data_IF_833772828476
#
_entry.id   IF_833772828476
#
_cell.length_a   1.000
_cell.length_b   1.000
_cell.length_c   1.000
_cell.angle_alpha   90.00
_cell.angle_beta   90.00
_cell.angle_gamma   90.00
#
_symmetry.space_group_name_H-M   'P 1'
#
loop_
_entity.id
_entity.type
_entity.pdbx_description
1 polymer ?
#
# COMPACT_ATOMS: atom_id res chain seq x y z
N UNK A 1 -6.91 -26.51 12.30
CA UNK A 1 -6.81 -25.28 13.33
C UNK A 1 -7.69 -24.88 12.39
N UNK A 2 -8.10 -23.94 12.81
CA UNK A 2 -9.14 -22.49 12.39
C UNK A 2 -8.09 -21.28 11.77
N UNK A 3 -8.11 -20.74 11.11
CA UNK A 3 -7.39 -19.71 10.71
C UNK A 3 -8.03 -18.32 11.18
N UNK A 4 -7.14 -17.52 11.77
CA UNK A 4 -7.61 -16.37 12.59
C UNK A 4 -7.48 -15.08 11.99
N UNK A 5 -7.61 -14.00 12.98
CA UNK A 5 -7.44 -12.93 11.97
C UNK A 5 -5.80 -12.41 13.18
N UNK A 6 -4.95 -11.70 12.54
CA UNK A 6 -3.73 -11.06 13.75
C UNK A 6 -3.93 -9.95 13.55
N UNK A 7 -3.63 -9.21 14.28
CA UNK A 7 -3.60 -8.15 14.96
C UNK A 7 -2.58 -7.17 15.66
N UNK A 8 -2.32 -6.20 15.61
CA UNK A 8 -1.32 -5.33 16.47
C UNK A 8 -1.36 -5.15 18.29
N UNK A 9 -0.42 -5.59 19.03
CA UNK A 9 -1.09 -5.52 19.94
C UNK A 9 -0.75 -3.81 20.31
N UNK A 10 -1.23 -2.76 21.84
CA UNK A 10 -0.38 -1.86 21.80
C UNK A 10 -1.96 -0.53 21.87
N UNK A 11 -1.79 0.57 22.76
CA UNK A 11 -2.52 1.58 22.34
C UNK A 11 -2.79 2.35 21.31
N UNK A 12 -3.75 2.52 20.49
CA UNK A 12 -3.93 2.98 19.12
C UNK A 12 -4.63 4.00 19.52
N UNK A 13 -4.61 5.58 19.29
CA UNK A 13 -5.61 6.44 19.13
C UNK A 13 -6.58 6.58 17.89
N UNK A 14 -7.77 5.53 17.97
CA UNK A 14 -8.50 5.67 17.16
C UNK A 14 -8.57 6.58 16.50
N UNK A 15 -8.52 7.62 16.99
CA UNK A 15 -9.34 9.35 16.19
C UNK A 15 -8.35 9.77 14.89
N UNK A 16 -7.01 9.19 15.14
CA UNK A 16 -6.69 9.81 14.29
C UNK A 16 -5.67 8.57 13.51
N UNK A 17 -4.49 9.11 12.23
CA UNK A 17 -4.56 8.10 11.32
C UNK A 17 -2.91 7.07 12.47
N UNK A 18 -2.93 6.38 12.48
CA UNK A 18 -1.87 5.96 13.20
C UNK A 18 -0.53 4.75 12.10
N UNK A 19 0.52 4.95 12.62
CA UNK A 19 1.52 4.46 11.78
C UNK A 19 1.05 2.73 11.02
N UNK A 20 1.09 2.54 9.61
CA UNK A 20 1.31 1.50 9.36
C UNK A 20 1.83 0.14 9.85
N UNK A 21 1.04 -0.75 10.37
CA UNK A 21 2.12 -2.04 11.02
C UNK A 21 2.61 -3.14 10.05
N UNK A 22 3.94 -3.81 10.66
CA UNK A 22 4.19 -4.44 10.02
C UNK A 22 3.90 -6.20 10.85
N UNK A 23 3.62 -7.26 9.90
CA UNK A 23 3.67 -7.95 10.33
C UNK A 23 4.28 -9.52 10.23
N UNK A 24 4.92 -9.81 10.66
CA UNK A 24 5.66 -11.39 9.53
C UNK A 24 5.78 -12.32 10.87
N UNK A 25 5.91 -13.44 10.27
CA UNK A 25 6.48 -15.13 10.93
C UNK A 25 7.77 -15.59 9.98
N UNK A 26 8.39 -16.16 10.31
CA UNK A 26 9.54 -17.10 10.11
C UNK A 26 8.58 -18.61 10.10
N UNK A 27 9.61 -19.77 9.25
CA UNK A 27 8.90 -20.41 9.19
C UNK A 27 9.86 -21.46 8.42
N UNK A 28 9.75 -22.69 8.38
CA UNK A 28 11.05 -23.98 7.50
C UNK A 28 9.83 -24.57 6.52
N UNK A 29 10.61 -24.67 5.71
CA UNK A 29 10.26 -26.05 3.98
C UNK A 29 11.34 -26.67 3.81
N UNK A 30 9.98 -27.68 3.78
CA UNK A 30 10.80 -28.74 3.37
C UNK A 30 11.41 -29.20 2.16
N UNK A 31 12.25 -30.07 1.83
CA UNK A 31 12.61 -30.25 0.35
C UNK A 31 11.34 -30.71 -0.81
N UNK A 32 11.29 -30.57 -1.98
CA UNK A 32 10.29 -30.90 -2.56
C UNK A 32 9.13 -30.32 -2.93
N UNK A 33 9.19 -28.91 -2.74
CA UNK A 33 8.00 -28.26 -2.89
C UNK A 33 7.40 -28.33 -4.08
N UNK A 34 6.20 -28.86 -4.31
CA UNK A 34 5.57 -28.58 -5.75
C UNK A 34 4.57 -27.63 -6.18
N UNK A 35 4.03 -27.28 -5.67
CA UNK A 35 3.19 -26.10 -5.28
C UNK A 35 3.04 -24.92 -4.39
N UNK A 36 2.82 -23.84 -4.44
CA UNK A 36 2.82 -23.07 -2.97
C UNK A 36 1.74 -21.86 -3.42
N UNK A 37 0.38 -21.73 -2.45
CA UNK A 37 -0.37 -20.93 -2.75
C UNK A 37 -0.76 -20.05 -1.48
N UNK A 38 -0.65 -18.41 -1.43
CA UNK A 38 -0.70 -17.72 -0.34
C UNK A 38 -2.42 -17.28 -0.58
N UNK A 39 -3.13 -17.40 0.07
CA UNK A 39 -4.72 -16.80 0.57
C UNK A 39 -4.80 -15.95 1.38
N UNK A 40 -4.81 -14.64 1.17
CA UNK A 40 -4.69 -13.80 1.84
C UNK A 40 -5.73 -12.32 1.53
N UNK A 41 -6.07 -11.55 2.64
CA UNK A 41 -7.04 -10.82 3.30
C UNK A 41 -6.80 -9.49 4.06
N UNK A 42 -7.14 -8.67 4.58
CA UNK A 42 -6.86 -7.54 5.65
C UNK A 42 -8.34 -6.91 5.84
N UNK A 43 -8.55 -6.86 7.70
CA UNK A 43 -9.42 -5.33 7.92
C UNK A 43 -8.87 -4.64 7.63
N UNK A 44 -8.70 -3.62 6.51
CA UNK A 44 -7.90 -2.38 6.07
C UNK A 44 -7.61 -2.52 5.00
N UNK A 45 -6.19 -2.47 4.12
CA UNK A 45 -5.55 -2.70 3.31
C UNK A 45 -4.42 -3.20 3.35
N UNK A 46 -3.64 -4.22 2.63
CA UNK A 46 -2.50 -4.70 2.57
C UNK A 46 -1.39 -4.78 1.53
N UNK A 47 -0.14 -4.93 1.54
CA UNK A 47 1.05 -5.65 0.67
C UNK A 47 1.85 -6.80 1.82
N UNK A 48 1.83 -7.54 1.06
CA UNK A 48 2.38 -9.54 1.36
C UNK A 48 4.10 -9.35 0.59
N UNK A 49 5.04 -9.81 1.72
CA UNK A 49 6.29 -10.26 0.95
C UNK A 49 6.31 -11.40 1.57
N UNK A 50 7.10 -11.96 0.25
CA UNK A 50 7.71 -13.61 1.06
C UNK A 50 9.30 -13.56 0.32
N UNK A 51 10.47 -13.94 1.76
CA UNK A 51 11.72 -13.59 1.31
C UNK A 51 11.94 -12.09 0.82
N UNK A 52 11.59 -11.27 1.26
CA UNK A 52 12.14 -9.98 1.21
C UNK A 52 11.47 -9.57 -0.82
N UNK A 53 10.81 -10.30 -1.17
CA UNK A 53 9.61 -9.89 -2.73
C UNK A 53 8.57 -9.53 -1.79
N UNK A 54 7.76 -8.77 -3.25
CA UNK A 54 6.41 -8.62 -2.98
C UNK A 54 5.49 -9.78 -3.38
N UNK A 55 4.49 -9.94 -3.18
CA UNK A 55 3.54 -11.20 -3.47
C UNK A 55 2.88 -10.61 -4.00
N UNK A 56 2.89 -10.51 -5.75
CA UNK A 56 1.68 -10.14 -6.95
C UNK A 56 1.94 -8.83 -7.11
N UNK A 57 1.70 -8.08 -7.74
CA UNK A 57 1.22 -7.01 -8.11
C UNK A 57 0.48 -5.78 -7.54
N UNK A 58 -0.58 -6.44 -7.20
CA UNK A 58 -2.47 -5.60 -7.15
C UNK A 58 -1.95 -4.91 -5.75
N UNK A 59 -2.35 -3.47 -5.71
CA UNK A 59 -2.91 -2.37 -5.17
C UNK A 59 -3.82 -2.32 -4.20
N UNK A 60 -3.72 -2.04 -2.74
CA UNK A 60 -5.18 -1.59 -2.39
C UNK A 60 -5.91 -2.32 -2.36
N UNK A 61 -5.23 -4.13 -1.76
CA UNK A 61 -5.91 -5.06 -1.84
C UNK A 61 -6.19 -5.34 -0.54
N UNK A 62 -7.87 -5.84 -0.05
CA UNK A 62 -8.52 -6.10 -0.79
C UNK A 62 -9.39 -5.73 -1.32
N UNK A 63 -9.40 -3.96 -1.21
CA UNK A 63 -10.23 -3.52 -1.78
C UNK A 63 -11.63 -3.25 -0.41
N UNK A 64 -12.54 -2.10 -1.77
CA UNK A 64 -13.56 -1.87 -0.49
C UNK A 64 -14.60 -3.00 -0.59
N UNK A 65 -15.55 -3.45 0.40
CA UNK A 65 -16.94 -3.99 0.08
C UNK A 65 -17.62 -3.24 1.45
N UNK A 66 -18.58 -4.42 1.44
CA UNK A 66 -19.22 -4.23 2.46
C UNK A 66 -18.76 -5.07 4.02
N UNK A 67 -17.55 -4.69 4.55
CA UNK A 67 -16.73 -6.02 5.43
C UNK A 67 -17.53 -6.46 6.21
N UNK A 68 -18.80 -6.48 6.52
CA UNK A 68 -19.51 -7.07 7.44
C UNK A 68 -20.48 -8.36 6.83
N UNK A 69 -20.57 -8.05 5.85
CA UNK A 69 -21.00 -8.91 4.52
C UNK A 69 -20.58 -9.87 3.96
N UNK A 70 -19.05 -9.60 3.71
CA UNK A 70 -18.22 -9.43 2.36
C UNK A 70 -17.34 -9.36 2.49
N UNK A 71 -15.91 -9.99 2.89
CA UNK A 71 -14.65 -9.56 2.57
C UNK A 71 -13.58 -10.46 1.49
N UNK A 72 -13.66 -9.76 0.44
CA UNK A 72 -12.51 -10.32 -0.73
C UNK A 72 -11.18 -11.29 -0.11
N UNK A 73 -10.87 -12.19 -0.30
CA UNK A 73 -9.46 -12.59 -0.28
C UNK A 73 -8.67 -12.79 -1.77
N UNK A 74 -7.44 -12.77 -2.04
CA UNK A 74 -6.80 -13.05 -2.84
C UNK A 74 -5.90 -13.83 -2.44
N UNK A 75 -5.41 -14.39 -3.69
CA UNK A 75 -5.03 -16.38 -4.18
C UNK A 75 -4.19 -16.09 -4.93
N UNK A 76 -2.47 -15.99 -4.62
CA UNK A 76 -1.54 -16.06 -4.98
C UNK A 76 -0.51 -16.94 -5.49
N UNK A 77 -0.06 -17.83 -6.48
CA UNK A 77 1.35 -18.47 -6.65
C UNK A 77 2.53 -18.04 -6.30
N UNK A 78 3.28 -19.01 -5.07
CA UNK A 78 4.26 -18.36 -4.45
C UNK A 78 5.18 -19.36 -4.56
N UNK A 79 4.96 -20.52 -5.56
CA UNK A 79 5.75 -21.61 -5.66
C UNK A 79 7.70 -21.10 -5.79
N UNK A 80 7.65 -20.25 -6.48
CA UNK A 80 9.00 -19.85 -7.06
C UNK A 80 9.33 -18.74 -5.85
N UNK A 81 8.63 -18.05 -5.00
CA UNK A 81 9.33 -17.25 -4.04
C UNK A 81 10.05 -18.21 -2.38
N UNK A 82 9.57 -19.23 -2.29
CA UNK A 82 9.99 -20.07 -1.78
C UNK A 82 11.52 -21.22 -1.77
N UNK A 83 12.12 -21.19 -0.90
CA UNK A 83 13.42 -21.96 -0.55
C UNK A 83 13.01 -22.94 0.15
N UNK A 84 14.06 -24.37 0.04
CA UNK A 84 14.39 -25.23 1.16
C UNK A 84 14.99 -24.41 2.34
N UNK A 85 14.33 -24.95 3.73
CA UNK A 85 14.86 -24.35 5.15
C UNK A 85 13.89 -23.05 5.39
N UNK A 86 14.58 -21.93 6.03
CA UNK A 86 14.21 -20.73 6.02
C UNK A 86 13.62 -19.94 5.42
N UNK A 87 12.10 -19.44 5.95
CA UNK A 87 11.75 -18.83 5.30
C UNK A 87 10.72 -17.98 5.90
N UNK A 88 10.43 -16.77 5.38
CA UNK A 88 9.57 -15.34 6.01
C UNK A 88 8.23 -14.67 5.44
N UNK A 89 7.50 -14.34 5.88
CA UNK A 89 5.99 -13.89 5.57
C UNK A 89 6.03 -12.53 5.92
N UNK A 90 5.62 -11.68 5.16
CA UNK A 90 5.48 -10.54 5.98
C UNK A 90 3.87 -9.84 5.35
N UNK A 91 3.79 -9.18 6.03
CA UNK A 91 2.69 -7.88 5.26
C UNK A 91 2.84 -6.80 5.90
N UNK A 92 2.43 -5.13 5.12
CA UNK A 92 2.24 -4.39 5.87
C UNK A 92 0.98 -3.76 5.90
N UNK A 93 0.05 -3.37 6.64
CA UNK A 93 -1.43 -3.04 6.62
C UNK A 93 -1.58 -1.88 6.74
N UNK A 94 -2.71 -1.04 6.30
CA UNK A 94 -2.89 0.30 5.78
C UNK A 94 -4.43 0.43 6.26
N UNK A 95 -4.54 1.76 6.39
CA UNK A 95 -6.19 2.23 7.04
C UNK A 95 -7.01 1.35 6.05
N UNK A 96 -6.69 1.77 4.96
CA UNK A 96 -8.18 1.63 4.02
C UNK A 96 -9.39 2.26 3.76
N UNK A 97 -10.09 1.79 3.50
CA UNK A 97 -11.92 1.95 3.89
C UNK A 97 -12.43 1.25 5.00
N UNK A 98 -11.63 0.75 5.83
CA UNK A 98 -12.04 0.03 6.92
C UNK A 98 -11.94 0.80 7.78
N UNK A 99 -10.95 1.13 8.07
CA UNK A 99 -10.32 2.23 9.68
C UNK A 99 -10.32 3.53 9.47
N UNK A 100 -10.12 4.22 7.67
CA UNK A 100 -9.68 5.15 7.20
C UNK A 100 -11.34 5.86 7.19
N UNK A 101 -10.84 7.07 6.67
CA UNK A 101 -11.52 8.34 7.20
C UNK A 101 -12.57 8.80 5.85
N UNK A 102 -13.87 7.98 5.79
CA UNK A 102 -14.54 7.87 4.79
C UNK A 102 -15.99 9.00 4.53
N UNK A 103 -16.42 9.77 3.54
CA UNK A 103 -17.32 10.50 3.05
C UNK A 103 -17.18 11.86 2.83
N UNK A 104 -18.50 12.76 3.27
CA UNK A 104 -18.12 14.33 2.65
C UNK A 104 -18.61 14.66 4.23
N UNK A 105 -18.21 16.26 4.24
CA UNK A 105 -18.89 16.75 5.45
C UNK A 105 -17.54 16.86 6.39
N UNK A 106 -16.55 15.99 6.24
CA UNK A 106 -15.65 15.80 7.23
C UNK A 106 -15.60 14.25 7.54
N UNK A 107 -16.30 13.35 7.03
CA UNK A 107 -16.58 11.87 6.92
C UNK A 107 -16.28 11.49 8.07
N UNK A 108 -16.42 10.31 8.45
CA UNK A 108 -16.02 8.96 9.67
C UNK A 108 -14.58 8.20 9.23
N UNK A 109 -13.75 7.86 10.51
CA UNK A 109 -13.21 7.06 10.72
C UNK A 109 -14.05 6.03 11.33
N UNK A 110 -13.30 4.86 11.56
CA UNK A 110 -13.30 3.48 11.77
C UNK A 110 -15.32 3.19 11.58
N UNK A 111 -15.47 2.93 10.62
CA UNK A 111 -17.21 2.72 9.75
C UNK A 111 -17.18 1.09 10.18
N UNK A 112 -16.23 0.50 9.44
CA UNK A 112 -16.58 -0.90 9.71
C UNK A 112 -15.25 -1.67 11.39
N UNK A 113 -14.70 -0.89 11.32
CA UNK A 113 -14.25 -1.50 12.56
C UNK A 113 -12.94 -0.48 13.09
N UNK A 114 -12.02 -0.29 14.25
CA UNK A 114 -11.12 0.01 14.70
C UNK A 114 -9.36 -0.04 14.71
N UNK A 115 -9.73 -1.48 14.54
CA UNK A 115 -8.25 -2.57 14.34
C UNK A 115 -8.06 -3.08 12.93
N UNK A 116 -6.75 -2.53 12.48
CA UNK A 116 -6.16 -3.65 11.62
C UNK A 116 -5.70 -4.49 11.67
N UNK A 117 -5.85 -6.06 10.86
CA UNK A 117 -6.33 -7.44 10.98
C UNK A 117 -5.64 -7.84 9.91
N UNK A 118 -4.40 -8.68 9.86
CA UNK A 118 -4.46 -9.64 8.68
C UNK A 118 -4.98 -11.08 8.73
N UNK A 119 -5.68 -11.76 7.73
CA UNK A 119 -6.02 -13.11 7.22
C UNK A 119 -4.79 -13.47 6.39
N UNK A 120 -3.96 -14.52 6.48
CA UNK A 120 -3.34 -15.51 5.71
C UNK A 120 -3.17 -16.89 5.88
N UNK A 121 -3.34 -17.47 4.81
CA UNK A 121 -2.90 -18.91 4.74
C UNK A 121 -1.99 -19.39 3.83
N UNK A 122 -0.99 -19.92 4.10
CA UNK A 122 0.31 -20.26 2.93
C UNK A 122 -0.22 -22.19 3.02
N UNK A 123 -0.23 -22.53 1.76
CA UNK A 123 -0.46 -23.79 1.36
C UNK A 123 0.82 -24.02 0.87
N UNK A 124 1.70 -25.29 1.19
CA UNK A 124 2.57 -26.03 0.49
C UNK A 124 2.26 -27.70 0.34
N UNK A 125 2.46 -27.52 -1.12
CA UNK A 125 2.33 -29.06 -1.52
C UNK A 125 3.58 -29.51 -1.95
N UNK A 126 3.89 -30.90 -1.66
CA UNK A 126 4.91 -31.25 -1.46
C UNK A 126 4.97 -32.40 -2.81
N UNK A 127 6.04 -32.99 -3.17
CA UNK A 127 6.55 -33.98 -3.93
C UNK A 127 5.85 -35.12 -3.62
N UNK A 128 6.17 -35.80 -2.09
CA UNK A 128 5.34 -36.79 -1.72
C UNK A 128 3.90 -36.83 -1.23
N UNK A 129 3.30 -36.22 -1.78
CA UNK A 129 1.67 -35.64 -1.39
C UNK A 129 1.50 -35.05 -0.10
N UNK A 130 2.31 -34.56 0.98
CA UNK A 130 2.37 -33.98 1.82
C UNK A 130 1.45 -32.50 1.85
N UNK A 131 1.23 -32.02 2.63
CA UNK A 131 0.93 -30.24 2.83
C UNK A 131 1.20 -29.76 4.08
N UNK A 132 2.24 -28.36 4.35
CA UNK A 132 2.39 -27.76 5.02
C UNK A 132 1.14 -26.40 5.07
N UNK A 133 0.99 -26.05 6.04
CA UNK A 133 0.14 -24.58 6.29
C UNK A 133 0.52 -24.04 7.20
N UNK A 134 1.03 -22.69 6.78
CA UNK A 134 1.60 -21.64 7.47
C UNK A 134 0.17 -20.67 7.45
N UNK A 135 -0.71 -20.64 8.83
CA UNK A 135 -1.37 -19.95 9.18
C UNK A 135 -1.38 -17.93 9.74
N UNK A 136 -2.19 -17.45 9.95
CA UNK A 136 -2.26 -16.33 11.09
C UNK A 136 -2.84 -17.09 12.01
N UNK A 137 -1.80 -16.67 13.12
CA UNK A 137 -2.26 -17.41 14.77
C UNK A 137 -1.09 -16.57 16.00
N UNK A 138 -1.22 -17.27 16.98
CA UNK A 138 -0.03 -16.19 18.17
C UNK A 138 1.44 -16.34 17.50
N UNK A 139 1.87 -17.18 17.00
CA UNK A 139 3.50 -17.35 16.45
C UNK A 139 3.61 -16.12 16.15
N UNK A 140 2.74 -15.36 15.38
CA UNK A 140 3.47 -13.81 14.07
C UNK A 140 3.58 -12.70 15.42
N UNK A 141 4.64 -11.98 14.83
CA UNK A 141 4.96 -10.49 15.96
C UNK A 141 4.86 -9.40 14.41
N UNK A 142 4.56 -8.15 15.57
CA UNK A 142 4.41 -7.10 14.71
C UNK A 142 5.11 -5.79 15.28
N UNK A 143 4.86 -5.03 14.47
CA UNK A 143 5.95 -3.85 15.37
C UNK A 143 5.11 -2.69 13.63
N UNK A 144 5.55 -0.97 14.02
CA UNK A 144 4.98 0.08 12.81
C UNK A 144 6.14 0.16 11.83
N UNK A 145 6.02 0.50 11.12
CA UNK A 145 6.81 0.57 9.90
C UNK A 145 7.07 2.07 9.52
N UNK A 146 7.72 2.28 8.33
CA UNK A 146 7.99 3.84 8.12
C UNK A 146 6.80 4.44 7.74
N UNK A 147 6.04 3.70 7.15
CA UNK A 147 4.19 5.05 6.83
C UNK A 147 3.79 5.17 7.89
N UNK A 148 4.01 6.28 8.61
CA UNK A 148 3.14 7.05 10.20
C UNK A 148 1.96 7.63 9.86
N UNK A 149 1.32 7.17 8.56
CA UNK A 149 0.45 7.75 8.48
C UNK A 149 -0.16 7.50 7.22
N UNK A 150 -1.31 6.49 6.64
CA UNK A 150 -1.74 6.73 5.65
C UNK A 150 -3.63 6.89 5.73
N UNK A 151 -4.10 7.36 4.76
CA UNK A 151 -5.45 7.82 4.82
C UNK A 151 -5.76 8.18 2.68
N UNK A 152 -7.12 7.34 2.61
CA UNK A 152 -7.28 7.04 1.09
C UNK A 152 -8.11 9.43 0.54
N UNK A 153 -8.05 10.24 1.40
CA UNK A 153 -8.49 11.21 1.43
C UNK A 153 -7.28 11.82 1.49
N UNK A 154 -6.47 11.58 2.57
CA UNK A 154 -5.57 13.07 3.66
C UNK A 154 -3.93 12.69 2.66
N UNK A 155 -4.07 11.43 1.99
CA UNK A 155 -2.52 10.87 1.48
C UNK A 155 -1.91 9.96 2.48
N UNK A 156 -0.12 9.80 2.35
CA UNK A 156 0.37 8.99 3.03
C UNK A 156 1.51 9.61 3.47
N UNK A 157 1.85 9.66 4.49
CA UNK A 157 3.38 10.39 5.34
C UNK A 157 4.22 9.44 5.84
N UNK A 158 5.25 8.94 4.88
CA UNK A 158 6.54 8.32 5.24
C UNK A 158 8.00 8.25 5.71
N UNK A 159 8.19 7.83 6.72
CA UNK A 159 9.92 8.29 7.18
C UNK A 159 10.82 6.95 6.81
N UNK A 160 11.28 7.18 6.10
CA UNK A 160 12.47 6.70 5.39
C UNK A 160 14.05 6.19 6.32
N UNK A 161 13.77 7.03 7.28
CA UNK A 161 14.48 6.64 8.51
C UNK A 161 14.53 5.69 9.23
N UNK A 162 12.83 5.21 9.12
CA UNK A 162 12.47 3.92 10.05
C UNK A 162 12.23 2.72 9.45
N UNK A 163 12.62 2.63 8.22
CA UNK A 163 12.98 1.47 6.79
C UNK A 163 13.55 0.15 8.23
N UNK A 164 13.01 -0.55 7.90
CA UNK A 164 13.43 -1.90 8.45
C UNK A 164 13.54 -2.95 7.47
N UNK A 165 14.91 -2.92 6.69
CA UNK A 165 15.74 -3.76 5.71
C UNK A 165 15.78 -4.71 6.02
N UNK A 166 14.79 -5.89 5.21
CA UNK A 166 14.95 -7.39 5.08
C UNK A 166 13.99 -8.23 6.10
N UNK A 167 12.97 -6.74 6.92
CA UNK A 167 12.32 -7.89 7.53
C UNK A 167 10.91 -8.43 7.19
N UNK A 168 11.21 -8.92 6.22
CA UNK A 168 10.18 -10.15 5.15
C UNK A 168 11.39 -10.99 5.04
N UNK A 169 12.60 -11.17 5.48
CA UNK A 169 14.10 -12.64 5.39
C UNK A 169 13.86 -13.16 6.06
N UNK A 170 14.22 -14.28 5.50
CA UNK A 170 14.33 -15.22 6.85
C UNK A 170 15.93 -14.70 7.77
N UNK A 171 15.99 -15.30 9.03
CA UNK A 171 16.72 -14.62 9.66
C UNK A 171 16.92 -13.29 9.90
N UNK A 172 16.14 -12.43 9.80
CA UNK A 172 15.96 -11.21 10.55
C UNK A 172 15.31 -11.31 12.03
N UNK A 173 16.03 -10.40 13.06
CA UNK A 173 16.21 -10.05 14.47
C UNK A 173 15.08 -9.33 14.47
N UNK A 174 13.28 -9.99 15.02
CA UNK A 174 12.45 -9.59 15.72
C UNK A 174 12.29 -9.16 17.16
N UNK A 175 13.37 -9.46 17.87
CA UNK A 175 13.27 -9.44 19.23
C UNK A 175 12.35 -7.80 19.95
N UNK A 176 12.39 -6.99 19.25
CA UNK A 176 12.26 -6.03 19.31
C UNK A 176 10.24 -5.61 19.21
N UNK A 177 9.75 -6.91 18.34
CA UNK A 177 7.98 -7.15 18.14
C UNK A 177 7.32 -7.47 18.89
N UNK A 178 6.34 -6.82 18.65
CA UNK A 178 5.27 -7.36 19.51
C UNK A 178 4.67 -8.76 19.60
N UNK A 179 4.11 -9.30 20.27
CA UNK A 179 3.12 -10.20 19.95
C UNK A 179 1.65 -9.97 19.08
N UNK A 180 1.07 -10.97 18.74
CA UNK A 180 0.04 -10.23 17.84
C UNK A 180 -1.31 -10.66 18.85
N UNK A 181 -2.73 -10.23 18.80
CA UNK A 181 -3.56 -11.05 19.28
C UNK A 181 -4.62 -11.48 18.10
N UNK A 182 -4.74 -12.50 18.24
CA UNK A 182 -6.00 -12.73 17.48
C UNK A 182 -7.13 -12.69 17.80
N UNK A 183 -8.09 -12.59 16.70
CA UNK A 183 -9.56 -11.91 16.95
C UNK A 183 -10.31 -12.74 15.92
N UNK A 184 -11.66 -13.19 16.57
CA UNK A 184 -12.24 -14.17 15.70
C UNK A 184 -13.12 -13.27 14.64
N UNK A 185 -13.42 -13.46 13.72
CA UNK A 185 -13.96 -13.15 12.79
C UNK A 185 -15.38 -14.15 11.65
N UNK A 186 -16.47 -13.98 11.44
CA UNK A 186 -17.35 -15.08 10.83
C UNK A 186 -16.51 -15.04 9.48
N UNK A 187 -16.02 -16.50 9.29
CA UNK A 187 -15.31 -16.91 7.87
C UNK A 187 -16.40 -16.98 6.83
N UNK A 188 -17.60 -16.77 7.21
CA UNK A 188 -18.91 -17.35 5.75
C UNK A 188 -18.84 -16.04 5.33
N UNK A 189 -18.26 -14.43 5.77
CA UNK A 189 -17.93 -13.40 4.85
C UNK A 189 -17.41 -13.19 3.67
N UNK A 190 -15.96 -14.41 4.60
CA UNK A 190 -14.59 -14.91 2.85
C UNK A 190 -15.32 -15.12 1.64
N UNK A 191 -14.91 -14.34 0.65
CA UNK A 191 -15.51 -14.76 -0.71
C UNK A 191 -14.49 -14.35 -1.88
N UNK A 192 -14.37 -15.14 -2.69
CA UNK A 192 -13.05 -15.08 -4.21
C UNK A 192 -13.38 -13.72 -4.41
N UNK A 193 -12.74 -13.23 -5.19
CA UNK A 193 -12.80 -11.85 -6.29
C UNK A 193 -13.66 -12.96 -7.26
N UNK A 194 -14.42 -11.69 -7.66
CA UNK A 194 -15.47 -11.87 -8.52
C UNK A 194 -14.96 -10.80 -9.73
N UNK A 195 -13.71 -10.18 -9.88
CA UNK A 195 -13.31 -9.44 -11.17
C UNK A 195 -11.52 -9.18 -10.85
N UNK A 196 -11.27 -8.51 -11.82
CA UNK A 196 -9.62 -8.03 -11.93
C UNK A 196 -9.26 -7.18 -10.35
N UNK A 197 -8.32 -7.38 -10.08
CA UNK A 197 -7.81 -6.26 -8.87
C UNK A 197 -7.31 -5.08 -9.37
N UNK A 198 -6.79 -4.20 -8.37
CA UNK A 198 -6.61 -3.04 -8.71
C UNK A 198 -4.57 -3.24 -8.97
N UNK A 199 -4.67 -2.01 -9.83
CA UNK A 199 -3.11 -2.55 -10.23
C UNK A 199 -2.40 -0.85 -10.87
N UNK A 200 -1.43 -1.16 -10.74
CA UNK A 200 0.25 -0.22 -11.75
C UNK A 200 -0.22 -0.15 -12.87
N UNK A 201 -1.49 0.27 -13.35
CA UNK A 201 -1.71 0.09 -14.86
C UNK A 201 -0.39 0.76 -16.29
N UNK A 202 -0.46 2.20 -15.65
CA UNK A 202 0.63 3.00 -17.19
C UNK A 202 1.45 3.92 -15.89
N UNK A 203 2.36 4.15 -16.58
CA UNK A 203 3.38 5.40 -15.87
C UNK A 203 3.02 6.31 -17.44
N UNK A 204 2.65 7.61 -16.08
CA UNK A 204 2.54 9.02 -17.24
C UNK A 204 3.59 9.97 -17.06
N UNK A 205 4.66 10.23 -17.68
CA UNK A 205 5.70 11.30 -17.75
C UNK A 205 5.32 12.50 -17.35
N UNK A 206 5.49 13.80 -16.67
CA UNK A 206 5.02 15.27 -16.75
C UNK A 206 5.57 15.93 -18.14
N UNK A 207 4.80 16.56 -18.44
CA UNK A 207 4.58 17.40 -19.81
C UNK A 207 5.46 18.79 -20.02
N UNK A 208 5.23 19.15 -18.57
CA UNK A 208 5.74 20.32 -18.12
C UNK A 208 6.39 20.60 -16.74
N UNK A 209 7.36 21.19 -15.91
CA UNK A 209 7.70 21.87 -14.67
C UNK A 209 7.99 23.19 -15.03
N UNK A 210 6.65 24.01 -14.03
CA UNK A 210 6.76 25.16 -13.94
C UNK A 210 6.35 26.21 -12.68
N UNK A 211 7.06 27.13 -12.94
CA UNK A 211 6.78 27.78 -11.29
C UNK A 211 5.66 28.38 -11.52
N UNK A 212 4.68 28.52 -10.46
CA UNK A 212 3.61 29.17 -9.88
C UNK A 212 3.71 30.72 -9.58
N UNK A 213 2.69 31.68 -10.18
CA UNK A 213 2.79 32.88 -9.49
C UNK A 213 3.51 33.01 -7.99
N UNK A 214 3.38 32.32 -6.93
CA UNK A 214 3.95 32.55 -5.86
C UNK A 214 5.14 31.48 -5.45
N UNK A 215 6.07 31.34 -6.84
CA UNK A 215 7.43 30.35 -6.68
C UNK A 215 7.32 29.11 -6.25
N UNK A 216 6.23 28.69 -6.48
CA UNK A 216 5.80 27.31 -6.12
C UNK A 216 6.23 26.21 -7.46
N UNK A 217 7.03 25.13 -7.21
CA UNK A 217 7.13 24.03 -8.30
C UNK A 217 5.96 23.36 -8.96
N UNK A 218 5.46 23.74 -9.64
CA UNK A 218 4.38 22.71 -10.40
C UNK A 218 4.50 21.87 -11.30
N UNK A 219 3.97 20.31 -11.47
CA UNK A 219 3.90 19.50 -12.01
C UNK A 219 3.12 19.32 -12.76
N UNK A 220 2.92 19.62 -14.35
CA UNK A 220 1.72 18.84 -15.16
C UNK A 220 1.92 17.61 -15.80
N UNK A 221 1.01 17.01 -15.84
CA UNK A 221 0.87 15.44 -16.64
C UNK A 221 0.46 15.46 -18.15
N UNK A 222 -0.36 16.53 -18.38
CA UNK A 222 -1.32 16.84 -19.22
C UNK A 222 -2.45 16.01 -19.28
N UNK A 223 -2.67 14.83 -18.68
CA UNK A 223 -3.58 14.65 -18.24
C UNK A 223 -4.20 14.67 -16.82
N UNK A 224 -5.95 14.44 -16.63
CA UNK A 224 -6.43 13.82 -15.29
C UNK A 224 -6.49 12.61 -15.08
N UNK A 225 -5.66 12.11 -14.18
CA UNK A 225 -5.72 10.77 -14.33
C UNK A 225 -6.19 10.81 -12.59
N UNK A 226 -6.03 9.25 -12.15
CA UNK A 226 -6.15 8.70 -11.18
C UNK A 226 -5.05 7.62 -10.22
N UNK A 227 -4.69 7.36 -9.23
CA UNK A 227 -3.17 6.88 -9.12
C UNK A 227 -2.69 7.29 -8.11
N UNK A 228 -0.70 7.60 -8.08
CA UNK A 228 -0.05 8.05 -7.09
C UNK A 228 1.25 9.08 -8.01
N UNK A 229 2.12 9.30 -7.32
CA UNK A 229 3.37 9.83 -7.55
C UNK A 229 4.45 8.70 -7.43
N UNK A 230 5.70 8.23 -8.28
CA UNK A 230 6.30 7.96 -7.90
C UNK A 230 7.60 8.72 -7.77
N UNK A 231 8.13 8.82 -6.72
CA UNK A 231 9.37 9.62 -7.08
C UNK A 231 10.81 9.21 -6.59
N UNK A 232 12.01 9.62 -7.55
CA UNK A 232 13.06 8.83 -7.17
C UNK A 232 14.23 10.49 -6.87
N UNK A 233 14.49 10.39 -5.84
CA UNK A 233 15.31 11.60 -4.94
C UNK A 233 16.67 11.03 -4.37
N UNK A 234 17.49 12.05 -4.25
CA UNK A 234 18.52 12.31 -3.70
C UNK A 234 18.58 13.58 -3.30
N UNK A 235 19.00 13.17 -1.39
CA UNK A 235 19.01 14.31 -0.45
C UNK A 235 19.32 14.00 1.05
N UNK A 236 19.68 14.70 1.80
CA UNK A 236 19.91 15.14 3.15
C UNK A 236 18.76 14.32 3.88
N UNK A 237 19.51 12.77 4.67
CA UNK A 237 18.59 12.57 5.41
C UNK A 237 17.84 13.48 6.46
N UNK A 238 16.47 13.15 6.85
CA UNK A 238 15.70 13.72 7.42
C UNK A 238 14.75 14.74 6.66
N UNK A 239 15.53 15.52 5.55
CA UNK A 239 14.76 16.02 4.14
C UNK A 239 13.13 15.72 3.94
N UNK A 240 12.02 16.75 3.74
CA UNK A 240 11.00 15.93 3.58
C UNK A 240 10.75 16.56 2.20
N UNK A 241 10.28 15.77 1.36
CA UNK A 241 9.62 16.21 0.09
C UNK A 241 7.62 16.32 0.33
N UNK A 242 7.02 17.28 0.00
CA UNK A 242 5.79 16.89 0.05
C UNK A 242 5.17 17.17 -1.18
N UNK A 243 3.98 16.29 -1.73
CA UNK A 243 3.38 15.94 -2.81
C UNK A 243 1.64 16.69 -3.09
N UNK A 244 1.61 17.81 -3.35
CA UNK A 244 0.29 17.93 -3.19
C UNK A 244 -0.47 17.89 -4.52
N UNK A 245 -1.66 17.34 -4.74
CA UNK A 245 -2.51 17.05 -5.90
C UNK A 245 -3.71 17.61 -6.28
N UNK A 246 -4.05 18.24 -7.15
CA UNK A 246 -5.33 18.46 -7.93
C UNK A 246 -5.49 18.36 -9.45
N UNK A 247 -6.82 18.73 -9.89
CA UNK A 247 -7.59 18.25 -10.93
C UNK A 247 -6.85 19.35 -11.89
N UNK A 248 -7.11 20.39 -11.49
CA UNK A 248 -6.64 22.16 -11.89
C UNK A 248 -6.03 23.33 -11.29
N UNK A 249 -6.25 24.15 -12.10
CA UNK A 249 -4.83 25.18 -11.65
C UNK A 249 -5.84 26.14 -11.40
N UNK A 250 -6.14 26.85 -9.97
CA UNK A 250 -7.20 28.43 -9.93
C UNK A 250 -6.07 29.39 -9.61
N UNK A 251 -6.41 30.10 -10.82
CA UNK A 251 -5.13 31.82 -11.43
C UNK A 251 -3.47 31.28 -10.97
N UNK A 252 -3.25 30.07 -11.87
CA UNK A 252 -2.00 29.64 -11.72
C UNK A 252 -1.45 28.91 -10.67
N UNK A 253 -2.23 28.76 -9.20
CA UNK A 253 -1.53 27.83 -8.10
C UNK A 253 -2.53 26.62 -8.60
N UNK A 254 -1.91 26.04 -7.40
CA UNK A 254 -3.25 24.15 -7.50
C UNK A 254 -4.48 24.55 -6.76
N UNK A 255 -5.11 24.24 -7.97
CA UNK A 255 -6.62 24.61 -7.26
C UNK A 255 -7.12 23.69 -6.35
N UNK A 256 -7.30 23.40 -4.93
CA UNK A 256 -7.41 22.25 -3.52
C UNK A 256 -8.58 22.96 -3.62
N UNK A 257 -9.39 23.86 -3.56
CA UNK A 257 -10.45 23.97 -2.99
C UNK A 257 -11.90 23.44 -3.44
N UNK A 258 -11.55 22.53 -4.68
CA UNK A 258 -12.68 21.71 -4.59
C UNK A 258 -12.33 20.43 -4.14
N UNK A 259 -11.39 19.61 -3.50
CA UNK A 259 -11.56 18.68 -3.04
C UNK A 259 -11.87 18.70 -1.76
N UNK A 260 -12.45 20.18 -1.29
CA UNK A 260 -13.33 20.24 0.02
C UNK A 260 -12.26 19.72 1.17
N UNK A 261 -12.33 18.77 1.73
CA UNK A 261 -11.66 18.04 3.17
C UNK A 261 -10.50 16.92 2.45
N UNK A 262 -10.30 16.94 1.86
CA UNK A 262 -9.59 16.15 1.22
C UNK A 262 -7.96 16.60 0.93
N UNK A 263 -6.86 16.39 1.90
CA UNK A 263 -5.90 16.53 2.05
C UNK A 263 -5.17 16.50 0.43
N UNK A 264 -5.46 15.33 -0.04
CA UNK A 264 -4.83 14.41 -1.23
C UNK A 264 -3.05 14.84 -1.08
N UNK A 265 -2.37 14.75 -0.36
CA UNK A 265 -1.09 15.17 -0.01
C UNK A 265 -0.17 14.07 0.76
N UNK A 266 0.91 14.09 0.08
CA UNK A 266 1.70 12.65 0.26
C UNK A 266 3.24 13.45 0.79
N UNK A 267 3.97 12.65 1.64
CA UNK A 267 4.68 13.34 2.42
C UNK A 267 5.94 12.05 2.27
N UNK A 268 7.09 12.09 2.38
CA UNK A 268 8.30 11.19 2.21
C UNK A 268 9.58 12.37 2.57
N UNK A 269 10.03 11.57 4.30
CA UNK A 269 11.05 11.81 4.87
C UNK A 269 12.44 11.14 4.17
N UNK A 270 13.39 11.81 3.73
CA UNK A 270 14.74 11.02 2.68
C UNK A 270 15.59 10.64 4.00
N UNK A 271 15.93 8.94 3.98
CA UNK A 271 16.93 8.82 4.98
C UNK A 271 18.25 8.77 4.31
N UNK A 272 17.96 9.39 3.46
CA UNK A 272 20.14 10.17 2.65
C UNK A 272 21.05 9.53 2.07
N UNK A 273 20.77 8.15 2.01
CA UNK A 273 21.65 6.85 1.84
C UNK A 273 21.70 6.89 0.33
N UNK A 274 22.17 7.81 -0.48
CA UNK A 274 22.29 7.75 -2.25
C UNK A 274 20.62 7.71 -3.19
N UNK A 275 20.39 7.06 -3.84
CA UNK A 275 19.12 7.06 -4.68
C UNK A 275 18.60 6.38 -3.40
N UNK A 276 16.75 7.52 -3.62
CA UNK A 276 15.47 6.67 -3.02
C UNK A 276 14.86 6.83 -4.12
N UNK A 277 14.19 5.61 -4.05
CA UNK A 277 12.42 5.50 -5.08
C UNK A 277 11.38 5.12 -4.14
N UNK A 278 10.46 6.20 -3.82
CA UNK A 278 9.39 6.05 -3.46
C UNK A 278 7.74 6.47 -4.11
N UNK A 279 6.75 5.22 -3.64
CA UNK A 279 5.63 5.49 -4.35
C UNK A 279 4.68 5.09 -3.00
N UNK A 280 3.50 5.95 -2.79
CA UNK A 280 2.52 5.97 -1.67
C UNK A 280 2.03 4.31 -1.70
N UNK A 281 2.04 3.83 -0.62
CA UNK A 281 1.25 2.49 -0.81
C UNK A 281 -0.31 2.37 -0.35
N UNK A 282 -0.75 2.95 0.12
CA UNK A 282 -2.54 2.96 0.92
C UNK A 282 -3.06 3.65 0.67
N UNK A 283 -3.07 4.58 -0.25
CA UNK A 283 -3.65 6.13 -0.70
C UNK A 283 -3.76 6.24 -2.12
N UNK A 284 -4.62 7.03 -2.68
CA UNK A 284 -4.41 7.76 -4.38
C UNK A 284 -5.23 8.75 -4.67
N UNK A 285 -5.25 9.46 -5.53
CA UNK A 285 -5.43 10.71 -5.75
C UNK A 285 -5.67 10.86 -7.55
N UNK A 286 -6.64 11.77 -7.24
CA UNK A 286 -7.00 12.37 -8.92
C UNK A 286 -6.58 13.44 -9.08
N UNK A 287 -5.54 13.69 -10.02
CA UNK A 287 -4.94 14.72 -10.59
C UNK A 287 -4.62 15.00 -11.94
N UNK A 288 -4.03 16.19 -12.49
CA UNK A 288 -3.40 16.45 -13.57
C UNK A 288 -2.33 17.13 -13.01
N UNK A 289 -2.16 18.24 -12.41
CA UNK A 289 -1.34 18.51 -11.53
C UNK A 289 -0.60 18.10 -10.30
N UNK A 290 0.89 18.30 -10.10
CA UNK A 290 1.10 18.05 -8.33
C UNK A 290 2.42 19.29 -8.18
N UNK A 291 1.53 19.72 -7.01
CA UNK A 291 2.88 20.69 -6.46
C UNK A 291 3.88 19.76 -5.74
N UNK A 292 4.72 20.41 -5.82
CA UNK A 292 6.41 19.59 -5.08
C UNK A 292 6.67 20.78 -4.50
N UNK A 293 6.89 20.36 -2.99
CA UNK A 293 7.98 21.36 -1.84
C UNK A 293 8.79 20.58 -1.06
N UNK A 294 9.78 21.48 -1.04
CA UNK A 294 11.08 20.59 -0.05
C UNK A 294 11.80 19.49 -1.03
N UNK A 295 11.80 20.10 -2.47
CA UNK A 295 12.52 19.03 -3.49
C UNK A 295 14.37 19.29 -3.32
N UNK A 296 14.99 18.69 -3.11
CA UNK A 296 16.72 18.89 -3.29
C UNK A 296 17.50 19.28 -4.45
N UNK A 297 17.54 20.73 -4.44
CA UNK A 297 17.86 20.91 -5.71
C UNK A 297 17.21 21.30 -7.10
N UNK A 298 17.51 20.95 -7.74
CA UNK A 298 16.26 21.17 -9.26
C UNK A 298 15.62 20.00 -9.62
N UNK A 299 14.04 19.60 -9.72
CA UNK A 299 13.72 19.02 -10.37
C UNK A 299 13.14 18.31 -11.48
N UNK A 300 13.59 17.35 -12.16
CA UNK A 300 13.74 16.95 -13.74
C UNK A 300 12.73 16.34 -14.11
N UNK A 301 11.95 16.30 -15.06
CA UNK A 301 10.98 15.32 -15.77
C UNK A 301 11.30 13.75 -15.42
N UNK A 302 12.69 13.42 -15.44
CA UNK A 302 13.04 11.70 -15.30
C UNK A 302 12.63 11.43 -13.79
N UNK A 303 12.59 12.42 -12.73
CA UNK A 303 12.50 12.68 -10.75
C UNK A 303 11.28 11.86 -10.94
N UNK A 304 10.07 11.68 -11.28
CA UNK A 304 9.16 11.48 -11.07
C UNK A 304 8.17 11.12 -12.36
N UNK A 305 7.12 10.44 -11.86
CA UNK A 305 5.97 9.64 -12.57
C UNK A 305 4.60 9.43 -12.03
N UNK A 306 3.49 9.74 -12.17
CA UNK A 306 2.27 9.13 -12.27
C UNK A 306 2.19 7.97 -12.99
N UNK A 307 1.73 7.58 -11.22
CA UNK A 307 1.31 6.10 -11.60
C UNK A 307 0.14 5.94 -11.92
N UNK A 308 -0.60 5.41 -13.15
CA UNK A 308 -2.39 5.34 -13.17
C UNK A 308 -3.04 3.90 -12.57
N UNK A 309 -3.37 4.15 -11.33
CA UNK A 309 -4.07 2.70 -10.89
C UNK A 309 -5.29 2.99 -11.00
N UNK A 310 -5.94 1.33 -11.75
CA UNK A 310 -7.23 1.68 -11.68
C UNK A 310 -7.51 -0.26 -11.68
N UNK A 311 -8.73 -0.54 -11.53
CA UNK A 311 -8.64 -2.30 -11.58
C UNK A 311 -8.80 -2.61 -13.26
N UNK A 312 -7.25 -3.45 -13.08
CA UNK A 312 -7.01 -4.30 -14.14
C UNK A 312 -8.13 -4.94 -15.48
N UNK A 313 -8.82 -4.11 -16.01
CA UNK A 313 -9.93 -4.64 -17.35
C UNK A 313 -9.76 -4.96 -18.50
N UNK A 314 -9.66 -5.83 -18.60
CA UNK A 314 -9.29 -5.80 -20.19
C UNK A 314 -10.27 -4.93 -21.26
N UNK A 315 -9.78 -3.87 -21.62
CA UNK A 315 -10.05 -2.81 -22.26
C UNK A 315 -10.65 -3.82 -23.97
N UNK A 316 -12.09 -3.57 -24.29
CA UNK A 316 -12.71 -4.22 -25.38
C UNK A 316 -13.22 -3.67 -26.35
N UNK A 317 -13.41 -2.09 -25.97
CA UNK A 317 -13.51 -1.53 -27.08
C UNK A 317 -13.26 -0.34 -27.55
N UNK A 318 -12.34 0.43 -28.95
CA UNK A 318 -12.18 1.33 -29.15
C UNK A 318 -13.40 2.43 -30.22
N UNK A 319 -12.86 3.77 -30.42
CA UNK A 319 -13.68 4.58 -31.26
C UNK A 319 -12.82 5.65 -31.20
N UNK A 320 -12.93 5.64 -32.95
CA UNK A 320 -11.92 6.97 -33.91
C UNK A 320 -12.60 7.33 -35.03
N UNK A 321 -12.74 8.23 -34.91
CA UNK A 321 -13.41 9.37 -36.04
C UNK A 321 -12.42 10.52 -36.89
N UNK A 322 -13.04 10.82 -37.98
CA UNK A 322 -12.87 11.84 -38.62
C UNK A 322 -11.78 13.68 -37.84
N UNK A 323 -13.04 13.44 -36.85
CA UNK A 323 -13.21 14.57 -35.91
C UNK A 323 -12.54 14.49 -34.57
N UNK A 324 -11.19 14.84 -34.50
CA UNK A 324 -10.17 15.18 -33.99
C UNK A 324 -10.52 15.30 -32.21
#
# INVERSE_FOLDING_TARGET
MAVSFAVVTGHEDPTKPQAAPLLRRAFDVRSGVQQARLYVTALGVYEAEINGVSVGDNVLSPGWTSYNHRLRYQIFDVTSLLHQGPNALGANLGDGWFRGRIGFNGGRRNIYGDRLALLAQLEIDYADGTTDRIITDETWHATTGPILASDIYDGETYDARLERTGWSQPGYDNGDWASVRIIERDLATLVAPSGPPVRRIEEVAPVAITMSPAGRTLVDFGQNLVGRLRIRVRGAAGQTITLRHAEVLEHGELGIRPLRRAAATDRYTLHGDGLETWEPRFTFHGFRYAEVDGWPGELHPEDLRAVVCHSDMERTGWFECSDP
#
